data_IF_752715991420
#
_entry.id   IF_752715991420
#
_cell.length_a   1.000
_cell.length_b   1.000
_cell.length_c   1.000
_cell.angle_alpha   90.00
_cell.angle_beta   90.00
_cell.angle_gamma   90.00
#
_symmetry.space_group_name_H-M   'P 1'
#
loop_
_entity.id
_entity.type
_entity.pdbx_description
1 polymer ?
#
# COMPACT_ATOMS: atom_id res chain seq x y z
N UNK A 1 -5.35 -12.48 -4.65
CA UNK A 1 -5.45 -12.05 -3.19
C UNK A 1 -6.87 -11.04 -3.37
N UNK A 2 -7.57 -11.50 -3.50
CA UNK A 2 -8.79 -9.82 -3.67
C UNK A 2 -9.91 -10.18 -2.66
N UNK A 3 -10.31 -10.82 -1.30
CA UNK A 3 -11.24 -11.84 -1.04
C UNK A 3 -11.27 -11.38 0.43
N UNK A 4 -9.73 -11.07 1.08
CA UNK A 4 -9.79 -10.49 2.68
C UNK A 4 -10.35 -9.08 3.24
N UNK A 5 -10.07 -8.45 2.22
CA UNK A 5 -10.58 -6.87 2.13
C UNK A 5 -12.03 -6.60 1.82
N UNK A 6 -12.83 -7.49 1.80
CA UNK A 6 -14.03 -7.13 1.46
C UNK A 6 -14.92 -6.11 2.61
N UNK A 7 -13.90 -6.43 3.81
CA UNK A 7 -15.08 -5.32 5.07
C UNK A 7 -14.17 -4.07 5.53
N UNK A 8 -12.89 -3.60 4.88
CA UNK A 8 -12.45 -2.39 4.66
C UNK A 8 -12.97 -0.94 3.57
N UNK A 9 -13.70 -0.22 4.09
CA UNK A 9 -13.96 0.67 2.81
C UNK A 9 -12.97 1.92 3.44
N UNK A 10 -11.73 2.34 2.82
CA UNK A 10 -11.09 3.46 2.85
C UNK A 10 -12.12 4.60 2.73
N UNK A 11 -11.93 5.80 3.85
CA UNK A 11 -12.29 7.01 3.59
C UNK A 11 -11.69 8.04 3.14
N UNK A 12 -12.69 8.97 2.35
CA UNK A 12 -11.68 10.21 1.56
C UNK A 12 -10.55 9.57 0.66
N UNK A 13 -9.65 10.28 0.66
CA UNK A 13 -8.28 10.22 -0.33
C UNK A 13 -7.29 9.14 0.37
N UNK A 14 -7.66 8.06 1.75
CA UNK A 14 -7.06 7.12 1.60
C UNK A 14 -7.26 5.87 1.11
N UNK A 15 -6.36 5.11 1.18
CA UNK A 15 -5.05 4.11 0.18
C UNK A 15 -4.56 3.28 1.59
N UNK A 16 -5.75 2.01 1.36
CA UNK A 16 -4.74 0.83 1.93
C UNK A 16 -3.90 -0.06 1.17
N UNK A 17 -3.16 -0.78 1.71
CA UNK A 17 -1.87 -1.15 0.82
C UNK A 17 -1.43 -2.34 1.81
N UNK A 18 -1.24 -3.12 0.97
CA UNK A 18 -0.08 -4.67 1.69
C UNK A 18 1.36 -4.12 1.37
N UNK A 19 1.94 -4.12 2.67
CA UNK A 19 3.62 -4.20 2.07
C UNK A 19 4.09 -5.79 1.81
N UNK A 20 4.76 -5.88 0.49
CA UNK A 20 5.40 -6.48 -0.29
C UNK A 20 6.80 -7.01 0.45
N UNK A 21 6.29 -8.44 1.48
CA UNK A 21 7.83 -8.94 2.31
C UNK A 21 8.54 -9.34 1.41
N UNK A 22 9.57 -8.77 1.48
CA UNK A 22 10.88 -9.33 0.96
C UNK A 22 11.42 -10.27 1.14
N UNK A 23 12.01 -11.15 0.08
CA UNK A 23 12.36 -12.38 0.39
C UNK A 23 13.40 -12.31 0.98
N UNK A 24 13.23 -13.69 2.14
CA UNK A 24 14.15 -14.39 3.08
C UNK A 24 15.44 -14.92 2.87
N UNK A 25 15.31 -15.64 0.99
CA UNK A 25 15.97 -15.88 0.48
C UNK A 25 16.21 -15.78 -0.68
N UNK A 26 17.61 -15.68 -1.13
CA UNK A 26 17.85 -15.54 -2.77
C UNK A 26 17.56 -16.83 -3.64
N UNK A 27 17.52 -16.25 -4.27
CA UNK A 27 17.24 -17.88 -5.64
C UNK A 27 18.30 -18.83 -5.68
N UNK A 28 19.39 -18.38 -4.82
CA UNK A 28 20.72 -19.14 -4.40
C UNK A 28 20.50 -19.80 -3.18
N UNK A 29 19.63 -19.98 -2.41
CA UNK A 29 19.46 -20.16 -1.03
C UNK A 29 20.15 -19.43 -0.11
N UNK A 30 21.11 -18.36 -0.34
CA UNK A 30 21.33 -16.99 0.85
C UNK A 30 20.03 -16.61 1.67
N UNK A 31 20.31 -16.68 2.64
CA UNK A 31 19.82 -16.13 3.52
C UNK A 31 20.44 -14.24 3.84
N UNK A 32 18.99 -13.71 3.77
CA UNK A 32 19.60 -12.42 3.52
C UNK A 32 19.48 -11.61 4.80
N UNK A 33 20.24 -10.92 5.27
CA UNK A 33 20.24 -10.26 7.04
C UNK A 33 19.04 -9.51 6.60
N UNK A 34 18.20 -9.52 7.89
CA UNK A 34 17.22 -8.52 8.39
C UNK A 34 17.21 -7.26 8.32
N UNK A 35 18.49 -6.41 8.42
CA UNK A 35 18.95 -5.13 7.96
C UNK A 35 18.96 -5.11 6.77
N UNK A 36 19.22 -5.64 5.58
CA UNK A 36 19.41 -5.41 4.00
C UNK A 36 17.60 -5.53 3.38
N UNK A 37 16.47 -6.77 4.29
CA UNK A 37 15.35 -6.15 3.69
C UNK A 37 14.64 -4.56 3.88
N UNK A 38 15.06 -4.12 4.55
CA UNK A 38 14.74 -2.24 4.65
C UNK A 38 14.42 -1.69 3.60
N UNK A 39 15.04 -2.10 2.26
CA UNK A 39 15.29 -0.91 1.25
C UNK A 39 14.04 -1.58 0.07
N UNK A 40 13.13 -2.66 0.72
CA UNK A 40 11.96 -2.58 0.06
C UNK A 40 10.04 -1.98 0.20
N UNK A 41 10.29 -0.37 0.42
CA UNK A 41 9.25 0.03 0.93
C UNK A 41 8.08 0.17 -0.03
N UNK A 42 8.04 -1.19 -0.62
CA UNK A 42 7.11 -1.29 -1.71
C UNK A 42 5.77 -2.01 -1.13
N UNK A 43 4.53 -1.90 -1.96
CA UNK A 43 3.03 -2.43 -2.06
C UNK A 43 2.22 -2.73 -2.19
N UNK A 44 1.12 -3.45 -2.68
CA UNK A 44 0.11 -3.54 -2.94
C UNK A 44 -0.89 -3.09 -2.89
N UNK A 45 -1.49 -2.34 -3.52
CA UNK A 45 -3.07 -1.13 -3.24
C UNK A 45 -4.28 -2.21 -3.22
N UNK A 46 -5.15 -2.42 -2.16
CA UNK A 46 -5.63 -3.47 -1.84
C UNK A 46 -7.62 -2.34 -1.65
N UNK A 47 -7.45 -1.33 -1.34
CA UNK A 47 -8.64 -0.61 -1.38
C UNK A 47 -8.36 0.82 -1.47
N UNK A 48 -8.87 1.28 -2.36
CA UNK A 48 -9.31 2.61 -2.46
C UNK A 48 -9.93 3.58 -1.97
N UNK A 49 -10.05 4.35 -1.61
CA UNK A 49 -11.01 5.94 -0.99
C UNK A 49 -11.75 6.34 -2.32
N UNK A 50 -12.81 7.46 -2.13
CA UNK A 50 -13.26 7.95 -3.14
C UNK A 50 -12.67 8.79 -3.53
N UNK A 51 -11.69 9.34 -3.26
CA UNK A 51 -10.48 10.64 -3.39
C UNK A 51 -11.11 12.01 -2.55
N UNK A 52 -10.32 13.10 -2.59
CA UNK A 52 -10.10 13.91 -1.48
C UNK A 52 -11.15 14.59 -1.74
N UNK A 53 -11.87 15.87 -0.82
CA UNK A 53 -12.49 16.49 -1.60
C UNK A 53 -12.05 18.14 -2.08
N UNK A 54 -12.53 18.49 -3.23
CA UNK A 54 -12.23 19.80 -3.44
C UNK A 54 -13.08 21.14 -2.28
N UNK A 55 -12.96 22.29 -2.70
CA UNK A 55 -13.86 22.81 -2.19
C UNK A 55 -14.98 23.42 -2.46
N UNK A 56 -16.19 22.98 -3.31
CA UNK A 56 -16.91 22.31 -3.99
C UNK A 56 -17.70 21.55 -3.56
N UNK A 57 -17.05 20.43 -2.61
CA UNK A 57 -17.47 19.25 -2.25
C UNK A 57 -17.75 17.96 -3.25
N UNK A 58 -17.02 18.49 -4.25
CA UNK A 58 -16.67 16.97 -5.37
C UNK A 58 -15.76 15.94 -5.40
N UNK A 59 -15.23 15.19 -5.21
CA UNK A 59 -14.59 14.04 -4.99
C UNK A 59 -13.47 14.12 -6.34
N UNK A 60 -12.27 14.63 -6.05
CA UNK A 60 -10.50 14.55 -6.85
C UNK A 60 -10.71 13.01 -6.66
N UNK A 61 -10.61 12.22 -8.08
CA UNK A 61 -10.45 10.81 -7.70
C UNK A 61 -8.53 10.47 -7.62
N UNK A 62 -8.67 9.55 -6.86
CA UNK A 62 -7.46 8.78 -6.67
C UNK A 62 -6.30 8.82 -7.65
N UNK A 63 -5.17 8.65 -7.76
CA UNK A 63 -3.87 8.63 -8.64
C UNK A 63 -3.84 6.80 -8.87
N UNK A 64 -4.27 6.17 -7.80
CA UNK A 64 -3.94 4.86 -7.49
C UNK A 64 -5.03 4.15 -7.70
N UNK A 65 -5.10 2.80 -7.92
CA UNK A 65 -6.23 1.80 -8.25
C UNK A 65 -5.75 0.47 -7.50
N UNK A 66 -6.68 -0.15 -7.30
CA UNK A 66 -6.55 -1.78 -6.94
C UNK A 66 -5.85 -1.96 -7.91
N UNK A 67 -4.77 -2.95 -7.20
CA UNK A 67 -4.18 -3.89 -7.39
C UNK A 67 -2.64 -3.44 -8.29
N UNK A 68 -2.59 -1.45 -8.08
CA UNK A 68 -1.28 -1.16 -8.43
C UNK A 68 -0.37 -1.37 -7.70
N UNK A 69 1.27 -1.73 -8.22
CA UNK A 69 2.39 -2.12 -7.05
C UNK A 69 2.89 -0.01 -6.52
N UNK A 70 3.10 0.21 -5.59
CA UNK A 70 3.30 1.63 -4.82
C UNK A 70 4.36 1.59 -4.26
N UNK A 71 5.49 2.80 -4.44
CA UNK A 71 6.17 2.71 -3.28
C UNK A 71 5.62 3.56 -1.96
N UNK A 72 6.10 3.35 -0.87
CA UNK A 72 5.45 3.82 0.50
C UNK A 72 6.91 4.87 0.80
N UNK A 73 6.27 5.65 1.94
CA UNK A 73 7.14 6.57 1.99
C UNK A 73 7.94 5.90 3.32
N UNK A 74 8.98 5.81 3.79
CA UNK A 74 9.39 5.05 5.33
C UNK A 74 9.06 5.22 6.40
N UNK A 75 7.97 6.36 6.35
CA UNK A 75 7.67 6.53 7.66
C UNK A 75 6.44 7.44 7.39
N UNK A 76 5.07 6.88 8.07
CA UNK A 76 3.83 7.54 8.03
C UNK A 76 3.05 5.98 8.15
N UNK A 77 1.51 6.73 7.66
CA UNK A 77 0.81 5.64 7.60
C UNK A 77 0.20 5.11 8.79
N UNK A 78 -1.31 4.65 9.06
CA UNK A 78 -1.31 3.77 10.17
C UNK A 78 -1.67 2.63 10.01
N UNK A 79 -1.09 1.37 10.78
CA UNK A 79 -1.24 0.14 10.93
C UNK A 79 -2.78 -0.55 10.87
N UNK A 80 -3.36 -1.06 10.21
CA UNK A 80 -4.45 -2.04 10.26
C UNK A 80 -4.54 -3.61 10.43
N UNK A 81 -4.97 -3.98 11.40
CA UNK A 81 -4.76 -5.57 11.51
C UNK A 81 -5.69 -5.78 10.95
N UNK A 82 -6.08 -6.75 10.14
CA UNK A 82 -7.52 -7.24 9.70
C UNK A 82 -7.37 -9.12 9.34
N UNK A 83 -8.26 -9.39 10.04
CA UNK A 83 -7.85 -11.05 9.95
C UNK A 83 -6.65 -11.61 10.22
N UNK A 84 -5.97 -11.06 10.98
CA UNK A 84 -4.81 -11.86 11.00
C UNK A 84 -3.41 -11.13 10.19
N UNK A 85 -3.91 -10.43 8.96
CA UNK A 85 -2.87 -9.69 8.41
C UNK A 85 -3.21 -8.16 8.74
N UNK A 86 -1.38 -7.75 8.47
CA UNK A 86 -1.32 -6.80 8.63
C UNK A 86 -1.53 -5.64 7.31
N UNK A 87 -2.15 -4.31 7.36
CA UNK A 87 -2.15 -3.50 5.92
C UNK A 87 -1.87 -2.07 6.60
N UNK A 88 -1.50 -1.96 5.93
CA UNK A 88 -1.36 0.48 6.37
C UNK A 88 -2.29 1.15 5.04
N UNK A 89 -2.67 2.15 6.11
CA UNK A 89 -3.52 2.87 5.77
C UNK A 89 -2.53 4.06 5.22
N UNK A 90 -2.57 4.88 4.02
CA UNK A 90 -1.64 6.05 3.88
C UNK A 90 -2.87 6.80 3.38
N UNK A 91 -2.53 7.99 3.03
CA UNK A 91 -3.35 8.84 2.16
C UNK A 91 -2.67 8.92 0.64
N UNK A 92 -3.57 9.23 -0.42
CA UNK A 92 -3.06 8.88 -1.80
C UNK A 92 -1.77 9.95 -2.27
N UNK A 93 -1.87 11.08 -1.53
CA UNK A 93 -0.81 12.03 -1.15
C UNK A 93 0.46 11.71 -0.88
N UNK A 94 0.42 10.66 0.20
CA UNK A 94 1.99 10.27 1.08
C UNK A 94 2.79 9.04 0.51
N UNK A 95 1.87 8.72 -1.03
CA UNK A 95 2.24 7.52 -1.74
C UNK A 95 3.32 8.53 -2.80
N UNK A 96 4.76 7.58 -2.75
CA UNK A 96 5.56 8.72 -3.39
C UNK A 96 5.64 7.88 -4.76
N UNK A 97 5.41 6.91 -5.37
CA UNK A 97 5.63 6.64 -6.88
C UNK A 97 4.78 5.49 -7.05
N UNK A 98 4.02 4.51 -8.21
CA UNK A 98 3.29 4.10 -8.83
C UNK A 98 4.70 3.12 -9.80
N UNK A 99 4.94 1.80 -9.08
CA UNK A 99 5.96 0.84 -9.96
C UNK A 99 5.42 0.57 -11.47
N UNK A 100 5.56 0.90 -12.17
CA UNK A 100 5.17 0.41 -13.67
C UNK A 100 6.29 -0.60 -13.64
N UNK A 101 6.47 -2.40 -13.73
CA UNK A 101 7.08 -3.16 -14.59
C UNK A 101 7.24 -2.88 -16.15
N UNK A 102 7.98 -2.59 -16.75
CA UNK A 102 7.73 -2.72 -18.13
C UNK A 102 8.39 -3.96 -18.67
#
# INVERSE_FOLDING_TARGET
MATKVRNIVPLLDRVLVQRIKAQEKTSSGILIPEKAQEALNEGYVVAVGKGALNKDGAHIAPQVNVGDKVLLPAYGGSNVKVNGEEYFLFRDSELLAKVTEE
#
